data_IF_035127010599
#
_entry.id   IF_035127010599
#
_cell.length_a   1.000
_cell.length_b   1.000
_cell.length_c   1.000
_cell.angle_alpha   90.00
_cell.angle_beta   90.00
_cell.angle_gamma   90.00
#
_symmetry.space_group_name_H-M   'P 1'
#
loop_
_entity.id
_entity.type
_entity.pdbx_description
1 polymer ?
#
# COMPACT_ATOMS: atom_id res chain seq x y z
N UNK A 1 -6.66 -22.54 -29.70
CA UNK A 1 -7.89 -21.57 -29.66
C UNK A 1 -8.03 -20.65 -28.24
N UNK A 2 -7.32 -19.26 -28.25
CA UNK A 2 -7.55 -18.67 -27.04
C UNK A 2 -8.95 -18.37 -26.51
N UNK A 3 -8.66 -19.10 -25.09
CA UNK A 3 -10.24 -18.98 -24.07
C UNK A 3 -10.70 -17.29 -24.40
N UNK A 4 -11.85 -17.57 -24.44
CA UNK A 4 -12.64 -16.63 -24.67
C UNK A 4 -13.71 -15.91 -23.67
N UNK A 5 -13.53 -16.50 -22.10
CA UNK A 5 -14.81 -16.69 -21.12
C UNK A 5 -13.71 -16.43 -19.79
N UNK A 6 -12.72 -16.93 -19.82
CA UNK A 6 -11.93 -16.86 -18.50
C UNK A 6 -12.11 -15.83 -18.08
N UNK A 7 -12.50 -15.11 -17.03
CA UNK A 7 -12.30 -13.58 -16.30
C UNK A 7 -11.37 -13.66 -15.20
N UNK A 8 -11.07 -15.09 -14.58
CA UNK A 8 -10.69 -15.26 -13.60
C UNK A 8 -9.52 -16.26 -13.52
N UNK A 9 -8.20 -16.25 -13.48
CA UNK A 9 -7.30 -17.12 -13.19
C UNK A 9 -6.42 -17.10 -12.20
N UNK A 10 -6.85 -18.34 -11.14
CA UNK A 10 -5.92 -18.55 -10.00
C UNK A 10 -5.13 -19.70 -10.03
N UNK A 11 -3.96 -19.24 -9.86
CA UNK A 11 -2.83 -20.65 -9.77
C UNK A 11 -1.83 -19.96 -8.89
N UNK A 12 -2.45 -19.70 -7.28
CA UNK A 12 -2.08 -19.70 -5.94
C UNK A 12 -1.01 -21.21 -5.98
N UNK A 13 -0.02 -21.20 -5.60
CA UNK A 13 1.08 -22.33 -4.25
C UNK A 13 1.29 -23.24 -5.83
N UNK A 14 1.57 -22.60 -7.20
CA UNK A 14 1.84 -23.67 -8.24
C UNK A 14 2.93 -23.98 -8.75
N UNK A 15 4.07 -23.46 -8.06
CA UNK A 15 5.51 -23.04 -8.33
C UNK A 15 5.92 -22.78 -9.69
N UNK A 16 5.06 -22.37 -10.61
CA UNK A 16 5.10 -21.93 -11.65
C UNK A 16 6.69 -20.89 -12.22
N UNK A 17 6.94 -20.64 -11.65
CA UNK A 17 8.34 -19.48 -12.08
C UNK A 17 8.31 -19.18 -12.69
N UNK A 18 9.49 -18.59 -13.32
CA UNK A 18 9.90 -17.69 -14.68
C UNK A 18 9.46 -18.16 -15.80
N UNK A 19 9.55 -19.65 -15.92
CA UNK A 19 9.18 -20.39 -16.96
C UNK A 19 7.39 -20.40 -17.58
N UNK A 20 6.89 -20.20 -16.46
CA UNK A 20 5.58 -20.03 -15.97
C UNK A 20 5.02 -18.85 -16.48
N UNK A 21 5.61 -17.68 -16.00
CA UNK A 21 5.47 -16.58 -16.14
C UNK A 21 6.11 -16.29 -17.62
N UNK A 22 6.41 -16.70 -18.12
CA UNK A 22 6.77 -16.83 -20.15
C UNK A 22 5.57 -17.61 -20.49
N UNK A 23 5.47 -18.87 -19.93
CA UNK A 23 3.81 -19.11 -20.89
C UNK A 23 2.63 -18.01 -20.41
N UNK A 24 2.29 -17.29 -19.37
CA UNK A 24 1.36 -16.83 -19.12
C UNK A 24 1.64 -15.19 -20.15
N UNK A 25 2.73 -15.23 -20.21
CA UNK A 25 2.90 -13.96 -21.14
C UNK A 25 2.01 -14.02 -22.59
N UNK A 26 2.79 -15.13 -23.04
CA UNK A 26 2.21 -15.86 -24.30
C UNK A 26 0.90 -15.78 -24.27
N UNK A 27 0.08 -16.22 -23.12
CA UNK A 27 -1.33 -15.87 -23.25
C UNK A 27 -2.03 -14.96 -23.10
N UNK A 28 -1.35 -13.87 -22.20
CA UNK A 28 -1.87 -12.25 -22.03
C UNK A 28 -1.73 -11.55 -23.35
N UNK A 29 -0.96 -11.67 -24.30
CA UNK A 29 -0.56 -11.05 -25.55
C UNK A 29 -2.38 -11.10 -26.09
N UNK A 30 -2.74 -12.20 -26.58
CA UNK A 30 -3.88 -12.93 -27.25
C UNK A 30 -5.31 -12.66 -26.01
N UNK A 31 -4.86 -12.64 -25.08
CA UNK A 31 -6.47 -12.47 -24.42
C UNK A 31 -6.69 -11.55 -24.37
N UNK A 32 -8.35 -11.29 -24.19
CA UNK A 32 -9.27 -10.34 -23.97
C UNK A 32 -10.04 -10.41 -23.18
N UNK A 33 -10.12 -11.36 -22.36
CA UNK A 33 -11.56 -11.38 -20.97
C UNK A 33 -10.63 -11.98 -20.29
N UNK A 34 -9.40 -11.97 -19.51
CA UNK A 34 -8.83 -12.26 -18.70
C UNK A 34 -8.80 -10.85 -17.69
N UNK A 35 -9.74 -10.89 -16.49
CA UNK A 35 -9.81 -9.34 -15.75
C UNK A 35 -8.76 -9.83 -14.51
N UNK A 36 -8.63 -10.76 -13.69
CA UNK A 36 -7.80 -10.89 -12.83
C UNK A 36 -6.93 -12.36 -13.15
N UNK A 37 -6.08 -11.92 -12.62
CA UNK A 37 -4.75 -13.19 -12.24
C UNK A 37 -3.69 -13.28 -11.17
N UNK A 38 -4.45 -14.36 -9.88
CA UNK A 38 -3.57 -14.44 -8.93
C UNK A 38 -2.30 -15.43 -9.38
N UNK A 39 -1.30 -15.22 -8.97
CA UNK A 39 0.01 -15.97 -8.89
C UNK A 39 0.96 -15.74 -8.02
N UNK A 40 0.28 -15.53 -6.56
CA UNK A 40 0.59 -15.80 -5.25
C UNK A 40 1.16 -17.04 -4.88
N UNK A 41 2.38 -16.76 -4.30
CA UNK A 41 3.57 -18.55 -4.14
C UNK A 41 3.71 -18.66 -5.16
N UNK A 42 4.50 -18.54 -5.93
CA UNK A 42 4.79 -18.99 -7.08
C UNK A 42 5.98 -18.80 -7.81
N UNK A 43 7.01 -18.43 -6.41
CA UNK A 43 8.76 -18.42 -7.10
C UNK A 43 9.16 -17.65 -8.14
N UNK A 44 8.04 -16.78 -8.84
CA UNK A 44 8.51 -15.73 -9.83
C UNK A 44 9.74 -15.11 -9.16
N UNK A 45 10.61 -14.79 -10.32
CA UNK A 45 11.61 -13.63 -9.95
C UNK A 45 11.41 -12.32 -10.20
N UNK A 46 12.76 -11.63 -10.41
CA UNK A 46 12.70 -10.36 -11.22
C UNK A 46 12.64 -10.78 -12.51
N UNK A 47 13.26 -11.76 -12.74
CA UNK A 47 13.20 -12.41 -14.99
C UNK A 47 11.62 -12.42 -14.69
N UNK A 48 10.67 -13.77 -14.19
CA UNK A 48 9.57 -13.44 -14.55
C UNK A 48 8.59 -12.25 -14.37
N UNK A 49 9.27 -11.51 -13.37
CA UNK A 49 8.87 -9.97 -13.35
C UNK A 49 8.51 -9.64 -15.04
N UNK A 50 9.97 -9.39 -15.08
CA UNK A 50 10.15 -8.99 -16.69
C UNK A 50 9.40 -8.79 -17.88
N UNK A 51 8.99 -10.54 -17.57
CA UNK A 51 8.54 -11.33 -18.39
C UNK A 51 6.76 -10.69 -18.49
N UNK A 52 6.16 -10.39 -17.39
CA UNK A 52 4.62 -10.34 -17.12
C UNK A 52 4.69 -8.86 -17.38
N UNK A 53 5.58 -7.56 -17.37
CA UNK A 53 5.37 -6.26 -17.08
C UNK A 53 5.66 -6.25 -19.08
N UNK A 54 6.68 -6.62 -19.93
CA UNK A 54 5.85 -6.66 -21.13
C UNK A 54 4.60 -7.11 -21.39
N UNK A 55 4.12 -8.08 -20.52
CA UNK A 55 2.44 -8.57 -20.98
C UNK A 55 1.82 -7.46 -20.64
N UNK A 56 2.10 -6.65 -19.43
CA UNK A 56 1.13 -5.35 -18.94
C UNK A 56 1.09 -4.66 -20.06
N UNK A 57 2.48 -4.28 -20.90
CA UNK A 57 2.43 -3.56 -21.76
C UNK A 57 1.38 -3.09 -22.73
N UNK A 58 1.10 -4.82 -23.28
CA UNK A 58 -0.15 -5.19 -24.24
C UNK A 58 -1.54 -5.26 -23.94
N UNK A 59 -1.61 -6.18 -23.11
CA UNK A 59 -2.57 -6.13 -22.62
C UNK A 59 -3.10 -5.14 -21.93
N UNK A 60 -4.73 -5.46 -22.24
CA UNK A 60 -5.82 -4.43 -22.01
C UNK A 60 -6.90 -4.32 -21.65
N UNK A 61 -6.96 -5.44 -20.84
CA UNK A 61 -8.09 -6.39 -19.94
C UNK A 61 -7.57 -6.51 -18.65
N UNK A 62 -6.24 -6.75 -18.10
CA UNK A 62 -6.17 -7.35 -17.04
C UNK A 62 -5.68 -6.34 -16.20
N UNK A 63 -7.47 -6.03 -14.86
CA UNK A 63 -7.46 -5.21 -13.85
C UNK A 63 -6.85 -5.57 -12.59
N UNK A 64 -6.71 -6.90 -12.17
CA UNK A 64 -5.88 -6.96 -11.00
C UNK A 64 -4.61 -8.31 -10.92
N UNK A 65 -3.92 -8.08 -10.94
CA UNK A 65 -2.76 -8.85 -10.56
C UNK A 65 -2.34 -9.37 -9.05
N UNK A 66 -1.99 -10.53 -8.71
CA UNK A 66 -1.67 -10.54 -7.69
C UNK A 66 0.13 -11.40 -7.71
N UNK A 67 0.82 -10.76 -7.37
CA UNK A 67 2.23 -11.41 -7.19
C UNK A 67 2.81 -11.80 -5.52
N UNK A 68 1.84 -11.45 -4.48
CA UNK A 68 2.57 -11.60 -2.93
C UNK A 68 3.09 -12.95 -2.84
N UNK A 69 4.32 -13.00 -1.99
CA UNK A 69 5.06 -14.08 -1.47
C UNK A 69 6.10 -14.73 -2.99
N UNK A 70 6.23 -13.47 -3.80
CA UNK A 70 7.32 -14.40 -4.83
C UNK A 70 8.72 -13.54 -4.67
N UNK A 71 9.50 -13.32 -5.48
CA UNK A 71 11.22 -13.24 -5.51
C UNK A 71 11.36 -12.05 -6.69
N UNK A 72 10.31 -11.09 -6.88
CA UNK A 72 10.56 -10.02 -7.72
C UNK A 72 11.53 -9.05 -7.31
N UNK A 73 11.60 -9.31 -6.39
CA UNK A 73 12.56 -7.49 -5.98
C UNK A 73 12.63 -6.73 -6.66
N UNK A 74 14.13 -5.45 -6.31
CA UNK A 74 14.03 -4.21 -6.96
C UNK A 74 13.88 -4.31 -8.44
N UNK A 75 14.69 -5.19 -8.91
CA UNK A 75 14.53 -5.40 -10.41
C UNK A 75 13.50 -5.71 -11.16
N UNK A 76 12.39 -6.39 -10.45
CA UNK A 76 11.16 -6.83 -10.75
C UNK A 76 10.48 -5.76 -10.71
N UNK A 77 10.58 -5.19 -9.64
CA UNK A 77 9.79 -3.73 -9.37
C UNK A 77 9.59 -2.97 -10.07
N UNK A 78 10.99 -2.50 -10.94
CA UNK A 78 11.23 -1.37 -11.76
C UNK A 78 10.97 -2.42 -12.88
N UNK A 79 10.65 -3.49 -12.94
CA UNK A 79 10.07 -3.38 -14.42
C UNK A 79 8.46 -3.14 -14.79
N UNK A 80 8.16 -3.64 -13.80
CA UNK A 80 6.62 -3.85 -13.46
C UNK A 80 6.50 -2.22 -13.64
N UNK A 81 6.95 -1.22 -12.96
CA UNK A 81 7.01 0.21 -13.20
C UNK A 81 6.96 0.45 -14.22
N UNK A 82 8.01 0.11 -15.04
CA UNK A 82 7.75 0.83 -16.47
C UNK A 82 6.62 0.36 -16.91
N UNK A 83 5.81 -0.94 -16.66
CA UNK A 83 4.82 -1.23 -17.43
C UNK A 83 3.77 -0.12 -16.85
N UNK A 84 3.82 -0.20 -15.74
CA UNK A 84 2.73 0.68 -14.97
C UNK A 84 2.56 2.40 -15.87
N UNK A 85 3.36 2.77 -16.27
CA UNK A 85 3.49 4.42 -16.87
C UNK A 85 2.87 3.77 -18.26
N UNK A 86 2.42 3.14 -18.69
CA UNK A 86 1.61 2.94 -20.35
C UNK A 86 0.80 2.16 -19.76
N UNK A 87 0.45 1.22 -18.67
CA UNK A 87 -0.59 0.18 -18.63
C UNK A 87 -1.50 1.27 -17.90
N UNK A 88 -3.00 1.20 -18.68
CA UNK A 88 -4.32 2.07 -18.46
C UNK A 88 -5.50 1.06 -17.67
N UNK A 89 -5.14 0.00 -17.59
CA UNK A 89 -5.98 -1.13 -17.25
C UNK A 89 -6.30 -1.88 -15.85
N UNK A 90 -4.92 -1.69 -15.66
CA UNK A 90 -4.73 -2.44 -14.34
C UNK A 90 -5.00 -1.20 -13.06
N UNK A 91 -5.63 -1.93 -11.82
CA UNK A 91 -6.74 -1.21 -10.90
C UNK A 91 -6.22 -1.31 -9.63
N UNK A 92 -5.46 -2.79 -9.63
CA UNK A 92 -4.83 -3.39 -8.54
C UNK A 92 -3.57 -4.46 -8.76
N UNK A 93 -2.64 -3.79 -7.74
CA UNK A 93 -1.32 -4.45 -8.06
C UNK A 93 -1.21 -5.20 -6.53
N UNK A 94 -0.89 -6.28 -6.19
CA UNK A 94 -0.05 -6.74 -5.05
C UNK A 94 0.93 -7.10 -4.75
N UNK A 95 2.43 -6.72 -4.34
CA UNK A 95 3.80 -6.89 -3.99
C UNK A 95 4.34 -6.97 -3.21
N UNK A 96 3.26 -7.74 -2.18
CA UNK A 96 3.53 -8.42 -0.93
C UNK A 96 4.74 -9.19 -0.84
N UNK A 97 5.55 -9.31 0.39
CA UNK A 97 6.48 -10.24 0.50
C UNK A 97 7.51 -10.58 -0.62
N UNK A 98 8.29 -9.95 -1.23
CA UNK A 98 8.80 -9.78 -2.62
C UNK A 98 9.88 -9.11 -2.74
N UNK A 99 10.53 -8.73 -1.32
CA UNK A 99 12.08 -8.49 -0.96
C UNK A 99 12.36 -6.73 -1.55
N UNK A 100 11.33 -6.35 -1.84
CA UNK A 100 11.15 -4.85 -2.62
C UNK A 100 11.85 -4.06 -1.85
N UNK A 101 12.97 -3.02 -2.31
CA UNK A 101 13.95 -2.33 -1.02
C UNK A 101 13.01 -0.52 -1.29
N UNK A 102 13.93 -0.02 -0.66
CA UNK A 102 14.15 1.37 -1.33
C UNK A 102 13.71 1.55 -2.16
N UNK A 103 14.73 0.97 -3.35
CA UNK A 103 14.65 1.48 -4.69
C UNK A 103 14.04 0.61 -5.74
N UNK A 104 13.33 -0.17 -5.42
CA UNK A 104 12.10 -0.97 -5.68
C UNK A 104 10.46 -0.22 -5.68
N UNK A 105 10.61 0.96 -4.23
CA UNK A 105 9.91 1.61 -4.16
C UNK A 105 9.80 3.28 -4.78
N UNK A 106 11.27 3.24 -5.15
CA UNK A 106 11.15 4.77 -5.65
C UNK A 106 10.81 4.21 -7.25
N UNK A 107 11.01 3.15 -7.94
CA UNK A 107 10.79 2.86 -9.07
C UNK A 107 9.09 2.94 -9.60
N UNK A 108 8.24 2.46 -8.36
CA UNK A 108 7.11 2.50 -8.41
C UNK A 108 6.53 4.00 -8.08
N UNK A 109 7.02 4.80 -7.29
CA UNK A 109 6.50 5.73 -7.20
C UNK A 109 6.82 6.95 -8.47
N UNK A 110 7.54 6.80 -9.07
CA UNK A 110 8.17 7.61 -10.66
C UNK A 110 7.12 6.98 -11.55
N UNK A 111 6.53 5.66 -11.25
CA UNK A 111 5.70 5.19 -12.00
C UNK A 111 3.79 5.53 -11.59
N UNK A 112 3.73 5.72 -10.18
CA UNK A 112 2.70 6.53 -9.64
C UNK A 112 2.43 7.52 -10.02
N UNK A 113 3.74 8.37 -10.00
CA UNK A 113 3.38 10.05 -10.30
C UNK A 113 2.54 10.50 -11.84
N UNK A 114 3.14 9.29 -12.59
CA UNK A 114 2.29 9.28 -14.37
C UNK A 114 1.19 8.13 -14.65
N UNK A 115 1.06 6.94 -13.87
CA UNK A 115 0.12 6.47 -13.96
C UNK A 115 -1.47 7.30 -13.00
N UNK A 116 -2.55 6.99 -13.98
CA UNK A 116 -4.04 7.60 -12.98
C UNK A 116 -4.76 6.60 -13.32
N UNK A 117 -4.46 4.87 -13.63
CA UNK A 117 -5.62 4.29 -12.96
C UNK A 117 -5.49 3.28 -11.73
N UNK A 118 -4.68 3.31 -11.56
CA UNK A 118 -3.64 2.18 -10.47
C UNK A 118 -4.82 3.01 -8.73
N UNK A 119 -5.78 2.14 -8.57
CA UNK A 119 -6.45 2.58 -7.64
C UNK A 119 -5.69 1.87 -5.92
N UNK A 120 -5.49 0.80 -6.11
CA UNK A 120 -4.94 -0.42 -4.88
C UNK A 120 -3.44 -0.58 -5.04
N UNK A 121 -2.51 -0.67 -4.43
CA UNK A 121 -1.11 -1.06 -4.38
C UNK A 121 -0.87 -1.62 -3.13
N UNK A 122 -0.59 -2.41 -2.90
CA UNK A 122 0.14 -3.80 -1.67
C UNK A 122 1.43 -3.83 -2.19
N UNK A 123 1.73 -3.36 -0.79
CA UNK A 123 3.50 -4.01 -0.46
C UNK A 123 3.74 -4.48 0.25
N UNK A 124 2.66 -4.80 1.45
CA UNK A 124 3.46 -5.30 2.45
C UNK A 124 4.86 -6.04 3.06
N UNK A 125 5.40 -6.44 3.96
CA UNK A 125 6.21 -7.27 4.38
C UNK A 125 7.64 -7.06 2.92
N UNK A 126 7.96 -5.71 2.70
CA UNK A 126 8.98 -5.70 2.18
C UNK A 126 9.96 -4.40 3.11
N UNK A 127 10.66 -4.19 2.11
CA UNK A 127 12.13 -3.29 3.02
C UNK A 127 12.30 -1.94 2.34
N UNK A 128 10.96 -1.49 2.85
CA UNK A 128 10.72 0.10 1.97
C UNK A 128 11.52 0.82 2.56
N UNK A 129 11.77 0.77 4.37
CA UNK A 129 12.35 2.17 5.10
C UNK A 129 12.27 3.47 4.97
N UNK A 130 12.17 4.29 5.32
CA UNK A 130 11.78 5.42 5.72
C UNK A 130 12.22 6.22 3.97
N UNK A 131 13.21 5.95 3.71
CA UNK A 131 13.59 6.48 1.89
C UNK A 131 12.61 6.11 1.00
N UNK A 132 12.21 4.90 0.99
CA UNK A 132 11.07 4.75 0.06
C UNK A 132 9.65 5.36 0.40
N UNK A 133 9.60 5.04 2.13
CA UNK A 133 8.30 5.93 1.97
C UNK A 133 8.08 7.45 1.94
N UNK A 134 9.70 7.84 1.82
CA UNK A 134 9.66 9.16 1.24
C UNK A 134 9.45 9.25 -0.43
N UNK A 135 10.05 8.31 -0.82
CA UNK A 135 9.61 8.62 -2.17
C UNK A 135 7.89 8.28 -2.68
N UNK A 136 7.31 7.10 -1.95
CA UNK A 136 5.99 6.94 -2.07
C UNK A 136 5.39 8.10 -1.73
N UNK A 137 5.76 9.04 -0.55
CA UNK A 137 5.03 10.35 -0.40
C UNK A 137 5.05 11.20 -1.34
N UNK A 138 5.80 11.04 -2.07
CA UNK A 138 6.62 12.55 -2.95
C UNK A 138 5.36 12.03 -4.51
N UNK A 139 5.46 10.66 -4.88
CA UNK A 139 4.21 10.35 -5.55
C UNK A 139 3.05 10.44 -5.46
N UNK A 140 2.57 10.20 -3.90
CA UNK A 140 0.92 10.81 -3.19
C UNK A 140 0.74 12.04 -3.39
N UNK A 141 1.66 12.84 -3.34
CA UNK A 141 1.29 14.48 -3.24
C UNK A 141 0.94 15.13 -4.61
N UNK A 142 1.15 13.82 -5.75
CA UNK A 142 1.04 14.31 -7.17
C UNK A 142 -0.36 13.55 -7.58
N UNK A 143 -0.11 12.06 -7.26
CA UNK A 143 -0.95 10.90 -8.03
C UNK A 143 -2.50 11.01 -7.20
N UNK A 144 -4.01 11.14 -8.18
CA UNK A 144 -5.13 11.31 -7.73
C UNK A 144 -5.88 10.14 -7.71
N UNK A 145 -5.47 9.02 -7.92
CA UNK A 145 -6.36 8.01 -8.32
C UNK A 145 -6.12 6.74 -7.36
N UNK A 146 -4.79 7.17 -6.69
CA UNK A 146 -4.60 5.64 -5.81
C UNK A 146 -5.33 6.19 -4.19
N UNK A 147 -6.16 5.02 -3.83
CA UNK A 147 -7.39 4.73 -2.83
C UNK A 147 -6.81 4.39 -1.74
N UNK A 148 -6.02 3.09 -2.11
CA UNK A 148 -5.69 1.92 -1.24
C UNK A 148 -4.02 1.89 -1.23
N UNK A 149 -3.69 2.31 -0.06
CA UNK A 149 -2.18 2.29 -0.26
C UNK A 149 -1.65 0.51 1.22
N UNK A 150 -1.04 -0.07 1.02
CA UNK A 150 -0.69 -0.98 2.55
C UNK A 150 0.70 -0.84 2.24
N UNK A 151 1.42 -0.92 3.46
CA UNK A 151 2.65 -0.51 3.65
C UNK A 151 3.06 -1.48 4.78
N UNK A 152 2.02 -2.10 5.60
CA UNK A 152 2.68 -2.83 6.63
C UNK A 152 3.61 -3.47 6.64
N UNK A 153 4.29 -3.73 7.55
CA UNK A 153 5.64 -4.28 7.62
C UNK A 153 6.87 -3.89 6.69
N UNK A 154 7.31 -2.87 6.91
CA UNK A 154 8.08 -1.53 5.86
C UNK A 154 9.16 -1.63 6.52
N UNK A 155 9.24 -1.47 8.27
CA UNK A 155 10.63 -1.18 9.03
C UNK A 155 10.35 0.65 8.81
N UNK A 156 9.02 1.09 8.19
CA UNK A 156 9.01 2.56 8.26
C UNK A 156 9.45 2.89 9.51
N UNK A 157 10.32 4.11 9.88
CA UNK A 157 10.53 4.64 10.98
C UNK A 157 9.89 6.06 11.13
N UNK A 158 9.97 7.01 12.41
CA UNK A 158 9.56 8.46 12.24
C UNK A 158 9.41 8.90 11.25
N UNK A 159 10.87 9.35 10.03
CA UNK A 159 11.15 10.06 8.62
C UNK A 159 10.29 9.82 7.79
N UNK A 160 9.80 8.50 7.41
CA UNK A 160 8.84 7.39 6.41
C UNK A 160 7.66 8.36 6.91
N UNK A 161 7.18 8.06 7.94
CA UNK A 161 5.90 8.69 8.57
C UNK A 161 5.35 10.14 8.76
N UNK A 162 6.72 11.14 8.66
CA UNK A 162 6.77 12.18 8.27
C UNK A 162 6.81 12.33 7.34
N UNK A 163 7.30 12.01 5.91
CA UNK A 163 6.95 12.18 4.64
C UNK A 163 5.76 11.79 4.30
N UNK A 164 4.79 10.91 4.88
CA UNK A 164 3.97 10.66 4.37
C UNK A 164 2.28 11.31 5.10
N UNK A 165 3.24 11.61 6.25
CA UNK A 165 1.95 13.05 6.83
C UNK A 165 1.90 14.27 5.99
N UNK A 166 3.02 14.44 5.30
CA UNK A 166 3.10 16.00 4.22
C UNK A 166 2.36 15.36 3.17
N UNK A 167 2.16 13.64 2.47
CA UNK A 167 1.61 13.84 1.29
C UNK A 167 0.29 13.91 1.71
N UNK A 168 -0.30 13.10 3.05
CA UNK A 168 -1.74 13.02 3.29
C UNK A 168 -2.52 14.69 3.84
N UNK A 169 -1.55 15.66 4.09
CA UNK A 169 -2.22 16.98 3.95
C UNK A 169 -2.47 17.50 2.36
N UNK A 170 -2.03 17.22 1.49
CA UNK A 170 -1.98 17.98 0.36
C UNK A 170 -3.01 16.95 -0.83
N UNK A 171 -2.88 15.13 -0.60
CA UNK A 171 -3.21 13.79 -0.73
C UNK A 171 -4.83 14.24 -0.64
N UNK A 172 -6.14 14.27 -1.77
CA UNK A 172 -7.47 14.00 -1.35
C UNK A 172 -7.85 13.11 -2.20
N UNK A 173 -7.20 12.17 -2.22
CA UNK A 173 -8.04 10.37 -2.63
C UNK A 173 -7.60 9.50 -2.42
N UNK A 174 -6.33 9.39 -1.24
CA UNK A 174 -6.18 8.06 -0.68
C UNK A 174 -7.77 7.97 0.40
N UNK A 175 -8.09 6.88 0.82
CA UNK A 175 -8.68 6.66 1.88
C UNK A 175 -8.51 5.22 2.33
N UNK A 176 -7.97 4.63 2.39
CA UNK A 176 -6.74 3.84 3.47
C UNK A 176 -5.75 3.40 3.34
N UNK A 177 -4.84 4.04 4.39
CA UNK A 177 -3.65 3.26 4.26
C UNK A 177 -3.36 2.63 5.73
N UNK A 178 -2.51 1.40 5.72
CA UNK A 178 -2.16 0.71 6.23
C UNK A 178 -0.61 0.65 6.95
N UNK A 179 0.01 1.25 7.56
CA UNK A 179 0.98 1.16 8.17
C UNK A 179 1.55 0.22 9.24
N UNK A 180 0.64 -0.74 9.49
CA UNK A 180 0.80 -1.76 10.69
C UNK A 180 2.26 -2.60 10.70
N UNK A 181 2.67 -2.81 12.36
CA UNK A 181 3.64 -3.43 12.44
C UNK A 181 4.71 -2.38 11.66
N UNK A 182 5.35 -1.42 11.94
CA UNK A 182 6.24 -0.65 11.42
C UNK A 182 7.27 0.40 12.89
N UNK A 183 7.98 0.82 12.66
CA UNK A 183 8.83 1.46 13.52
C UNK A 183 8.22 2.89 13.94
N UNK A 184 6.55 3.70 13.06
CA UNK A 184 6.96 4.85 13.35
C UNK A 184 6.91 5.50 14.53
N UNK A 185 6.68 5.09 16.01
CA UNK A 185 7.39 5.90 17.25
C UNK A 185 5.97 6.77 17.84
N UNK A 186 6.36 7.35 18.56
CA UNK A 186 5.71 8.61 18.90
C UNK A 186 5.72 9.72 18.12
N UNK A 187 7.04 10.33 17.53
CA UNK A 187 7.13 11.08 16.41
C UNK A 187 6.55 11.54 15.37
N UNK A 188 6.78 9.93 14.58
CA UNK A 188 6.27 9.99 13.62
C UNK A 188 4.14 9.63 13.80
N UNK A 189 4.06 9.22 14.86
CA UNK A 189 2.38 9.37 15.26
C UNK A 189 2.09 11.04 15.90
N UNK A 190 2.68 11.93 15.95
CA UNK A 190 2.66 13.74 16.10
C UNK A 190 2.78 13.97 14.96
N UNK A 191 3.44 13.63 13.82
CA UNK A 191 3.10 13.91 12.76
C UNK A 191 2.18 13.61 11.68
N UNK A 192 1.45 12.53 11.83
CA UNK A 192 0.59 11.54 10.79
C UNK A 192 -0.86 12.16 11.91
N UNK A 193 -0.69 12.74 13.21
CA UNK A 193 -1.96 13.45 13.94
C UNK A 193 -2.00 15.09 13.16
N UNK A 194 -1.02 15.35 12.78
CA UNK A 194 -0.96 16.99 11.87
C UNK A 194 -1.45 16.94 10.88
N UNK A 195 -1.31 15.77 9.93
CA UNK A 195 -2.06 15.51 8.99
C UNK A 195 -3.01 15.11 8.29
N UNK A 196 -3.95 14.61 9.69
CA UNK A 196 -5.02 13.98 10.54
C UNK A 196 -5.93 15.33 10.49
N UNK A 197 -5.50 16.48 11.13
CA UNK A 197 -6.48 17.67 11.80
C UNK A 197 -6.83 18.20 9.80
N UNK A 198 -6.12 18.32 8.85
CA UNK A 198 -6.33 19.20 7.68
C UNK A 198 -6.96 18.24 6.93
N UNK A 199 -6.51 16.65 6.99
CA UNK A 199 -7.07 15.60 5.88
C UNK A 199 -8.41 15.47 5.85
N UNK A 200 -9.26 15.37 4.96
CA UNK A 200 -10.51 15.17 5.15
C UNK A 200 -11.16 14.07 4.11
N UNK A 201 -9.79 13.04 3.68
CA UNK A 201 -10.49 11.65 2.92
C UNK A 201 -9.99 10.38 3.17
N UNK A 202 -8.82 10.49 4.29
CA UNK A 202 -8.40 9.33 4.98
C UNK A 202 -9.57 8.53 5.59
N UNK A 203 -9.94 7.29 5.51
CA UNK A 203 -11.22 7.18 6.07
C UNK A 203 -10.88 6.31 7.22
N UNK A 204 -9.69 4.99 6.76
CA UNK A 204 -9.09 3.94 7.56
C UNK A 204 -7.38 4.09 7.67
N UNK A 205 -7.02 4.44 8.79
CA UNK A 205 -5.59 4.30 8.90
C UNK A 205 -5.55 3.64 9.87
N UNK A 206 -4.77 2.69 9.56
CA UNK A 206 -3.90 1.17 10.36
C UNK A 206 -2.64 1.34 11.04
N UNK A 207 -2.43 1.66 12.20
CA UNK A 207 -0.74 1.74 12.87
C UNK A 207 -0.91 0.98 14.11
N UNK A 208 -1.55 -0.18 14.09
CA UNK A 208 -0.77 -1.40 15.10
C UNK A 208 0.38 -1.85 14.35
N UNK A 209 0.93 -2.19 16.12
CA UNK A 209 2.27 -2.57 16.27
C UNK A 209 3.09 -1.14 15.54
N UNK A 210 3.26 -0.21 16.45
CA UNK A 210 4.04 0.75 16.08
C UNK A 210 5.12 1.13 16.81
N UNK A 211 4.85 1.25 18.20
CA UNK A 211 5.66 1.32 19.49
C UNK A 211 5.31 2.86 19.40
N UNK A 212 4.22 3.15 19.51
CA UNK A 212 3.49 4.82 19.38
C UNK A 212 3.32 5.19 20.54
N UNK A 213 3.54 4.45 21.47
CA UNK A 213 3.65 5.21 23.31
C UNK A 213 2.14 6.03 23.25
N UNK A 214 2.38 6.65 24.89
CA UNK A 214 0.93 7.48 25.64
C UNK A 214 1.51 9.00 24.46
N UNK A 215 2.45 9.34 24.91
CA UNK A 215 2.57 10.49 23.84
C UNK A 215 2.10 11.03 22.56
N UNK A 216 2.15 9.72 21.65
CA UNK A 216 1.49 9.55 20.29
C UNK A 216 0.10 9.16 20.05
N UNK A 217 0.15 7.80 21.44
CA UNK A 217 -1.47 8.09 21.13
C UNK A 217 -2.40 9.55 22.12
N UNK A 218 -1.91 10.53 22.73
CA UNK A 218 -2.65 11.44 22.97
C UNK A 218 -2.47 12.62 21.68
N UNK A 219 -1.77 12.64 20.77
CA UNK A 219 -1.22 13.24 19.49
C UNK A 219 -2.31 12.90 18.89
N UNK A 220 -2.66 11.97 18.54
CA UNK A 220 -3.95 11.21 17.38
C UNK A 220 -5.10 11.63 18.11
N UNK A 221 -4.77 11.08 19.30
CA UNK A 221 -6.53 11.58 20.17
C UNK A 221 -6.71 13.01 20.12
N UNK A 222 -5.88 14.30 19.88
CA UNK A 222 -6.56 15.59 19.82
C UNK A 222 -7.01 16.04 18.39
N UNK A 223 -5.87 14.66 17.71
CA UNK A 223 -6.24 14.88 16.02
C UNK A 223 -7.66 14.25 15.48
N UNK A 224 -8.29 13.66 16.51
CA UNK A 224 -9.29 12.52 15.92
C UNK A 224 -11.02 13.72 16.65
N UNK A 225 -10.04 14.69 17.59
CA UNK A 225 -11.68 15.74 18.23
C UNK A 225 -11.77 16.39 17.02
N UNK A 226 -10.81 17.14 16.09
CA UNK A 226 -11.20 17.91 15.22
C UNK A 226 -10.96 17.04 14.03
N UNK A 227 -10.82 16.09 13.16
CA UNK A 227 -11.06 15.10 12.62
C UNK A 227 -12.72 14.45 12.24
N UNK A 228 -13.39 14.98 10.79
CA UNK A 228 -14.66 14.65 10.73
C UNK A 228 -14.81 13.75 9.59
N UNK A 229 -13.97 12.70 9.01
CA UNK A 229 -14.05 12.37 8.09
C UNK A 229 -12.96 10.25 8.42
N UNK A 230 -12.25 10.51 8.91
CA UNK A 230 -11.78 9.39 9.56
C UNK A 230 -12.87 8.42 11.07
N UNK A 231 -13.04 7.09 10.36
CA UNK A 231 -13.78 6.45 10.76
C UNK A 231 -13.50 5.05 11.32
N UNK A 232 -11.97 4.68 10.76
CA UNK A 232 -11.55 3.39 11.40
C UNK A 232 -9.75 4.46 11.42
N UNK A 233 -9.62 3.94 13.58
CA UNK A 233 -8.09 3.54 13.24
C UNK A 233 -7.42 2.41 14.26
N UNK A 234 -6.85 1.74 13.92
CA UNK A 234 -6.44 1.13 14.88
C UNK A 234 -4.66 1.40 15.43
N UNK A 235 -5.06 1.30 17.07
CA UNK A 235 -3.67 1.42 17.77
C UNK A 235 -3.20 0.45 18.66
N UNK A 236 -3.55 -0.79 18.41
CA UNK A 236 -3.83 -2.39 19.05
C UNK A 236 -2.34 -2.37 19.13
N UNK A 237 -1.70 -2.99 19.87
CA UNK A 237 -0.51 -3.25 20.05
C UNK A 237 0.94 -2.24 20.18
N UNK A 238 0.36 -0.85 20.68
CA UNK A 238 1.69 0.09 20.83
C UNK A 238 2.11 0.81 21.83
N UNK A 239 1.56 0.11 23.19
CA UNK A 239 1.84 0.65 24.63
C UNK A 239 1.44 1.84 24.99
N UNK A 240 0.33 2.47 24.47
CA UNK A 240 -0.20 3.73 25.00
C UNK A 240 -0.44 3.88 26.45
N UNK A 241 -0.65 2.82 26.96
CA UNK A 241 -0.53 2.91 28.67
C UNK A 241 -2.08 3.72 29.59
N UNK A 242 -2.13 4.16 30.35
CA UNK A 242 -3.52 4.33 31.18
C UNK A 242 -3.89 6.06 30.51
N UNK A 243 -2.65 6.95 30.51
CA UNK A 243 -2.66 8.28 29.62
C UNK A 243 -3.38 8.40 28.20
N UNK A 244 -2.70 7.61 28.03
CA UNK A 244 -3.58 7.53 25.96
C UNK A 244 -4.72 6.70 25.99
N UNK A 245 -4.99 6.12 26.82
CA UNK A 245 -6.40 5.26 26.99
C UNK A 245 -7.41 6.49 27.42
N UNK A 246 -6.72 7.45 28.15
CA UNK A 246 -7.82 8.25 28.61
C UNK A 246 -7.44 9.53 27.76
N UNK A 247 -7.28 9.62 26.99
CA UNK A 247 -6.77 10.68 25.85
C UNK A 247 -7.88 10.47 24.42
N UNK A 248 -7.50 8.77 24.41
CA UNK A 248 -8.58 8.56 23.48
C UNK A 248 -9.83 8.73 24.33
N UNK A 249 -10.29 7.93 25.27
CA UNK A 249 -11.48 8.25 25.48
C UNK A 249 -12.07 9.75 25.49
N UNK A 250 -11.27 10.65 25.88
CA UNK A 250 -11.73 11.90 26.13
C UNK A 250 -12.18 12.57 24.16
N UNK A 251 -11.43 11.76 23.45
CA UNK A 251 -11.62 12.43 21.92
C UNK A 251 -13.11 11.89 21.56
N UNK A 252 -13.05 10.42 22.25
CA UNK A 252 -14.55 9.66 21.43
C UNK A 252 -15.58 10.27 22.23
N UNK A 253 -15.77 11.41 22.67
CA UNK A 253 -17.01 11.82 23.77
C UNK A 253 -17.29 12.91 22.92
N UNK A 254 -16.32 13.54 21.71
CA UNK A 254 -16.36 14.69 20.99
C UNK A 254 -16.58 14.20 19.72
N UNK A 255 -16.13 13.38 19.28
CA UNK A 255 -15.57 12.46 17.78
C UNK A 255 -16.94 11.33 17.73
N UNK A 256 -17.81 12.15 16.99
CA UNK A 256 -19.13 10.76 15.88
C UNK A 256 -18.78 10.40 14.45
N UNK A 257 -17.36 10.22 14.48
CA UNK A 257 -17.04 9.67 12.72
C UNK A 257 -16.58 8.24 12.95
N UNK A 258 -15.63 8.38 14.45
CA UNK A 258 -14.91 6.70 14.11
C UNK A 258 -16.11 5.83 14.66
N UNK A 259 -16.13 4.75 13.94
CA UNK A 259 -16.77 3.54 14.06
C UNK A 259 -16.47 2.36 14.70
N UNK A 260 -15.11 2.28 14.24
CA UNK A 260 -14.14 1.45 14.47
C UNK A 260 -12.83 1.83 15.26
N UNK A 261 -12.55 1.22 16.23
CA UNK A 261 -10.86 2.01 16.71
C UNK A 261 -10.52 0.40 17.33
N UNK A 262 -9.43 -0.02 17.41
CA UNK A 262 -8.66 -0.72 17.75
C UNK A 262 -7.79 -0.55 19.10
N UNK A 263 -8.26 -0.37 20.27
CA UNK A 263 -7.17 -0.60 21.28
C UNK A 263 -7.16 -1.94 22.34
N UNK A 264 -5.79 -1.78 22.28
CA UNK A 264 -5.47 -2.93 23.18
C UNK A 264 -4.39 -2.63 24.24
N UNK A 265 -4.76 -2.34 25.64
CA UNK A 265 -4.30 -2.36 26.65
C UNK A 265 -3.20 -3.03 27.41
#
# INVERSE_FOLDING_TARGET
MANSNLAILDLENNLIGDNGAQALFEALKTNSTLTALNLVVNSISENGAQVLSEALKINSTLAILDLDINSIGDNGAQALSEALKTNSTLTTLNLGSNSISENGAQALSEALKINSNLAILDLENNSIYDNGAQAVSEALKINSTLTTLNLRGNSIGPNGAQALSEALKTNSTLTTLNLRGNWIGPNGAQALSEALKTNSTLTTLNLRNNSIGPNGAQALSEALKINSTLTTLDLSSNSIGPNGAQAVSEALKTNSTVTTLGVVF
#
